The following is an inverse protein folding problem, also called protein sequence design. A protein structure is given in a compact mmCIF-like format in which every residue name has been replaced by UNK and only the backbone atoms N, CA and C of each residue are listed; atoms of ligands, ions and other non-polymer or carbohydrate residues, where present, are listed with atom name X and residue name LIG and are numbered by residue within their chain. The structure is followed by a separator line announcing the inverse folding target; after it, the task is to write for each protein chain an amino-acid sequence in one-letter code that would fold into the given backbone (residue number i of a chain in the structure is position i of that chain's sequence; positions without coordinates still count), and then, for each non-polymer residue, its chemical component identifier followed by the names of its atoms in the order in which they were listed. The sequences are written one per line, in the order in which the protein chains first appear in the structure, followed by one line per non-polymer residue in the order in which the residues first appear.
data_IF_929614487226
#
_entry.id   IF_929614487226
#
_cell.length_a   1.000
_cell.length_b   1.000
_cell.length_c   1.000
_cell.angle_alpha   90.00
_cell.angle_beta   90.00
_cell.angle_gamma   90.00
#
_symmetry.space_group_name_H-M   'P 1'
#
loop_
_entity.id
_entity.type
_entity.pdbx_description
1 polymer ?
#
# COMPACT_ATOMS: atom_id res chain seq x y z
N UNK A 1 35.10 18.60 -7.98
CA UNK A 1 34.04 18.48 -7.95
C UNK A 1 33.85 17.92 -7.01
N UNK A 2 32.56 17.51 -6.59
CA UNK A 2 32.47 16.53 -5.33
C UNK A 2 32.38 15.08 -5.77
N UNK A 3 32.36 14.73 -4.56
CA UNK A 3 31.96 13.37 -4.75
C UNK A 3 30.52 12.49 -5.32
N UNK A 4 30.58 11.86 -6.05
CA UNK A 4 29.29 11.47 -6.13
C UNK A 4 28.47 10.18 -5.33
N UNK A 5 27.74 11.05 -4.63
CA UNK A 5 26.94 10.06 -3.49
C UNK A 5 25.91 8.75 -4.30
N UNK A 6 26.48 7.44 -3.64
CA UNK A 6 26.03 6.52 -4.36
C UNK A 6 24.13 6.70 -4.04
N UNK A 7 23.57 6.04 -4.84
CA UNK A 7 22.19 6.20 -4.53
C UNK A 7 22.11 4.75 -3.98
N UNK A 8 21.04 4.85 -3.19
CA UNK A 8 20.72 3.81 -1.98
C UNK A 8 19.45 2.79 -2.73
N UNK A 9 19.45 1.65 -2.93
CA UNK A 9 18.57 0.83 -3.34
C UNK A 9 17.27 1.08 -3.47
N UNK A 10 16.81 2.12 -2.15
CA UNK A 10 14.88 2.33 -2.23
C UNK A 10 15.25 3.57 -3.04
N UNK A 11 16.37 4.68 -2.94
CA UNK A 11 15.97 5.03 -4.31
C UNK A 11 15.73 4.50 -5.61
N UNK A 12 16.49 4.03 -5.69
CA UNK A 12 17.09 3.24 -7.90
C UNK A 12 14.80 2.96 -7.40
N UNK A 13 14.80 1.92 -6.79
CA UNK A 13 13.14 1.52 -6.86
C UNK A 13 12.24 2.37 -7.04
N UNK A 14 12.44 3.87 -5.90
CA UNK A 14 11.20 4.59 -6.04
C UNK A 14 11.41 5.30 -7.61
N UNK A 15 12.80 5.53 -7.80
CA UNK A 15 12.74 6.07 -9.23
C UNK A 15 12.25 5.30 -10.57
N UNK A 16 12.89 4.03 -10.43
CA UNK A 16 11.77 3.38 -11.43
C UNK A 16 10.11 2.52 -11.69
N UNK A 17 9.52 2.70 -9.90
CA UNK A 17 8.66 1.82 -10.34
C UNK A 17 7.63 2.63 -8.93
N UNK A 18 7.87 3.49 -8.66
CA UNK A 18 7.02 4.32 -7.82
C UNK A 18 6.47 5.92 -8.07
N UNK A 19 7.68 6.90 -8.51
CA UNK A 19 7.61 8.08 -8.89
C UNK A 19 8.48 8.03 -10.25
N UNK A 20 7.90 8.89 -10.96
CA UNK A 20 8.55 8.82 -12.32
C UNK A 20 8.02 10.19 -12.90
N UNK A 21 9.07 11.03 -12.76
CA UNK A 21 8.92 12.42 -13.41
C UNK A 21 7.41 12.94 -12.88
N UNK A 22 7.59 12.91 -11.29
CA UNK A 22 7.01 13.66 -10.70
C UNK A 22 5.42 12.93 -10.53
N UNK A 23 5.26 11.77 -11.26
CA UNK A 23 3.72 11.47 -11.67
C UNK A 23 4.18 9.95 -10.60
N UNK A 24 2.63 9.64 -9.70
CA UNK A 24 2.66 8.81 -9.02
C UNK A 24 2.64 7.00 -9.67
N UNK A 25 3.28 6.17 -9.52
CA UNK A 25 2.82 5.24 -10.66
C UNK A 25 3.42 3.88 -9.93
N UNK A 26 3.56 3.87 -8.34
CA UNK A 26 3.72 2.62 -7.64
C UNK A 26 3.37 3.03 -6.58
N UNK A 27 3.31 1.87 -5.63
CA UNK A 27 3.24 2.41 -3.75
C UNK A 27 4.34 0.93 -3.34
N UNK A 28 4.63 1.25 -2.07
CA UNK A 28 5.23 -0.33 -1.50
C UNK A 28 3.90 -1.10 -0.73
N UNK A 29 3.97 -2.10 -0.66
CA UNK A 29 2.69 -3.13 -0.35
C UNK A 29 3.10 -4.27 0.54
N UNK A 30 2.71 -4.67 0.46
CA UNK A 30 2.62 -6.29 1.26
C UNK A 30 3.07 -6.08 2.79
N UNK A 31 3.91 -6.55 3.00
CA UNK A 31 4.46 -6.46 4.41
C UNK A 31 5.44 -5.42 4.64
N UNK A 32 5.73 -4.72 3.61
CA UNK A 32 6.32 -3.72 3.75
C UNK A 32 5.47 -2.41 4.18
N UNK A 33 4.57 -2.07 3.38
CA UNK A 33 3.41 -1.24 3.92
C UNK A 33 2.98 -1.44 5.34
N UNK A 34 2.45 -2.54 5.64
CA UNK A 34 2.44 -3.32 6.65
C UNK A 34 3.00 -2.66 8.11
N UNK A 35 3.93 -2.98 7.58
CA UNK A 35 5.22 -2.68 8.74
C UNK A 35 5.10 -1.01 8.76
N UNK A 36 5.32 -0.08 7.77
CA UNK A 36 5.51 1.40 7.80
C UNK A 36 4.23 1.94 8.21
N UNK A 37 2.88 1.16 8.49
CA UNK A 37 2.13 1.75 8.76
C UNK A 37 1.52 0.95 10.41
N UNK A 38 2.40 0.40 10.86
CA UNK A 38 2.62 -0.01 12.64
C UNK A 38 1.39 -1.25 12.55
N UNK A 39 1.04 -2.38 11.17
CA UNK A 39 0.41 -3.24 11.82
C UNK A 39 1.60 -4.30 11.85
N UNK A 40 2.59 -3.99 11.46
CA UNK A 40 3.53 -5.02 12.29
C UNK A 40 4.83 -4.80 12.51
N UNK A 41 5.48 -5.43 13.33
CA UNK A 41 6.68 -4.43 13.62
C UNK A 41 8.10 -6.07 13.16
N UNK A 42 7.75 -6.75 12.22
CA UNK A 42 8.59 -7.19 11.66
C UNK A 42 8.85 -6.59 10.22
N UNK A 43 10.42 -6.03 10.22
CA UNK A 43 10.93 -5.42 9.12
C UNK A 43 10.93 -6.55 7.70
N UNK A 44 10.38 -6.14 6.61
CA UNK A 44 10.62 -6.97 5.54
C UNK A 44 11.84 -7.64 4.92
N UNK A 45 11.52 -9.04 5.18
CA UNK A 45 13.31 -9.63 4.16
C UNK A 45 13.07 -8.89 2.56
N UNK A 46 12.19 -8.76 2.15
CA UNK A 46 12.11 -8.59 1.02
C UNK A 46 11.09 -7.62 0.80
N UNK A 47 11.54 -6.45 -0.10
CA UNK A 47 10.41 -5.16 0.24
C UNK A 47 9.41 -5.85 -1.21
N UNK A 48 7.89 -5.29 -1.08
CA UNK A 48 7.36 -5.32 -2.49
C UNK A 48 6.74 -4.39 -2.67
N UNK A 49 6.48 -3.64 -4.03
CA UNK A 49 6.19 -3.10 -4.83
C UNK A 49 4.95 -2.96 -5.78
N UNK A 50 3.57 -2.70 -6.10
CA UNK A 50 2.99 -2.55 -6.84
C UNK A 50 3.56 -1.38 -7.55
N UNK A 51 3.46 -1.30 -9.11
CA UNK A 51 3.72 -0.55 -10.10
C UNK A 51 2.73 -0.97 -11.17
N UNK A 52 2.38 -0.01 -11.83
CA UNK A 52 2.12 0.33 -13.29
C UNK A 52 3.06 0.49 -14.29
N UNK A 53 4.28 0.19 -13.86
CA UNK A 53 5.03 -0.13 -14.59
C UNK A 53 5.99 -1.41 -14.49
N UNK A 54 5.55 -2.17 -13.50
CA UNK A 54 5.66 -3.79 -13.34
C UNK A 54 6.26 -4.48 -14.60
N UNK A 55 7.29 -5.47 -15.13
CA UNK A 55 7.61 -5.86 -15.72
C UNK A 55 7.04 -6.90 -16.51
N UNK A 56 6.18 -7.61 -15.08
CA UNK A 56 5.36 -9.22 -15.13
C UNK A 56 4.46 -8.57 -14.33
N UNK A 57 3.12 -9.27 -13.59
CA UNK A 57 2.04 -10.00 -13.01
C UNK A 57 3.31 -9.55 -11.82
N UNK A 58 4.31 -10.58 -11.71
CA UNK A 58 4.69 -10.26 -10.57
C UNK A 58 6.40 -11.22 -10.66
N UNK A 59 7.26 -10.33 -10.49
CA UNK A 59 8.71 -10.26 -10.41
C UNK A 59 9.75 -9.79 -9.65
N UNK A 60 10.57 -11.18 -9.00
CA UNK A 60 11.75 -11.22 -8.35
C UNK A 60 12.28 -10.12 -8.82
N UNK A 61 13.29 -9.16 -8.44
CA UNK A 61 14.65 -8.45 -8.87
C UNK A 61 15.26 -7.95 -7.64
N UNK A 62 16.54 -8.14 -8.05
CA UNK A 62 17.46 -7.31 -6.87
C UNK A 62 18.34 -6.06 -7.34
N UNK A 63 17.84 -5.24 -6.32
CA UNK A 63 18.45 -4.26 -7.07
C UNK A 63 19.63 -3.50 -5.82
N UNK A 64 21.01 -3.42 -6.31
CA UNK A 64 21.88 -2.62 -5.62
C UNK A 64 21.83 -4.12 -4.37
N UNK A 65 22.01 -4.97 -4.59
CA UNK A 65 21.95 -6.22 -3.84
C UNK A 65 21.00 -6.44 -2.28
N UNK A 66 19.18 -5.44 -2.81
CA UNK A 66 17.87 -5.74 -2.19
C UNK A 66 17.00 -6.09 -2.88
N UNK A 67 16.65 -7.47 -2.57
CA UNK A 67 15.76 -8.21 -2.69
C UNK A 67 14.49 -7.29 -3.07
N UNK A 68 13.23 -7.25 -4.33
CA UNK A 68 11.99 -6.57 -4.49
C UNK A 68 11.49 -7.92 -5.01
N UNK A 69 10.20 -7.31 -4.46
CA UNK A 69 8.98 -8.06 -5.44
C UNK A 69 8.39 -6.69 -6.30
N UNK A 70 7.91 -7.15 -7.40
CA UNK A 70 7.53 -5.97 -8.30
C UNK A 70 6.04 -6.39 -8.77
N UNK A 71 5.30 -6.34 -8.51
CA UNK A 71 4.01 -6.67 -9.33
C UNK A 71 3.06 -5.77 -10.09
N UNK A 72 2.17 -5.73 -10.65
CA UNK A 72 1.21 -5.13 -11.31
C UNK A 72 0.23 -4.77 -10.32
N UNK A 73 -0.56 -3.72 -10.55
CA UNK A 73 -1.66 -3.40 -9.96
C UNK A 73 -3.07 -4.03 -10.17
N UNK A 74 -3.76 -4.17 -9.22
CA UNK A 74 -5.32 -4.27 -9.84
C UNK A 74 -5.59 -3.22 -10.13
N UNK A 75 -5.58 -2.14 -10.47
CA UNK A 75 -6.20 -0.87 -10.92
C UNK A 75 -4.97 0.00 -11.38
N UNK A 76 -5.19 0.55 -12.48
CA UNK A 76 -3.65 1.33 -12.60
C UNK A 76 -3.69 2.73 -11.69
N UNK A 77 -2.28 2.89 -11.01
CA UNK A 77 -2.25 3.36 -9.73
C UNK A 77 -2.07 5.05 -10.29
N UNK A 78 -2.86 6.37 -9.57
CA UNK A 78 -2.84 7.30 -9.76
C UNK A 78 -2.43 8.36 -8.32
N UNK A 79 -2.43 9.64 -8.66
CA UNK A 79 -2.42 10.49 -7.33
C UNK A 79 -3.34 9.95 -7.12
N UNK A 80 -4.85 10.20 -7.35
CA UNK A 80 -5.86 10.56 -6.92
C UNK A 80 -6.63 9.12 -6.50
N UNK A 81 -5.77 7.93 -6.53
CA UNK A 81 -6.74 6.47 -6.20
C UNK A 81 -5.04 5.79 -5.02
N UNK A 82 -3.99 6.16 -5.44
CA UNK A 82 -2.81 5.81 -4.63
C UNK A 82 -3.45 5.42 -3.06
N UNK A 83 -3.80 6.29 -1.90
CA UNK A 83 -4.41 6.16 -0.98
C UNK A 83 -5.25 5.13 -0.68
N UNK A 84 -6.02 5.37 -1.64
CA UNK A 84 -7.37 3.92 -1.31
C UNK A 84 -6.91 2.42 -1.45
N UNK A 85 -5.96 2.48 -2.89
CA UNK A 85 -5.45 1.26 -3.15
C UNK A 85 -4.44 0.99 -1.88
N UNK A 86 -3.58 1.60 -1.51
CA UNK A 86 -2.87 1.15 -0.45
C UNK A 86 -3.92 0.90 1.13
N UNK A 87 -4.63 1.31 0.99
CA UNK A 87 -5.68 1.21 2.11
C UNK A 87 -5.70 -0.57 1.98
N UNK A 88 -6.64 -0.97 0.81
CA UNK A 88 -7.00 -2.10 0.32
C UNK A 88 -6.06 -3.26 0.02
N UNK A 89 -4.78 -2.93 -0.11
CA UNK A 89 -3.44 -3.38 -0.25
C UNK A 89 -3.46 -3.78 1.73
N UNK A 90 -3.81 -3.18 2.28
CA UNK A 90 -3.56 -3.20 3.90
C UNK A 90 -4.66 -4.57 4.59
N UNK A 91 -5.84 -4.50 3.69
CA UNK A 91 -6.75 -5.15 4.09
C UNK A 91 -6.68 -6.23 3.56
N UNK A 92 -5.90 -7.01 2.58
CA UNK A 92 -5.48 -7.91 2.10
C UNK A 92 -4.53 -8.74 2.59
N UNK A 93 -3.71 -8.02 3.63
CA UNK A 93 -2.71 -8.76 4.22
C UNK A 93 -2.99 -8.61 5.86
N UNK A 94 -3.78 -8.02 6.65
CA UNK A 94 -3.73 -7.73 7.22
C UNK A 94 -3.86 -8.82 8.48
N UNK A 95 -4.87 -10.11 8.02
CA UNK A 95 -4.64 -11.34 8.63
C UNK A 95 -3.35 -12.14 8.78
N UNK A 96 -2.56 -12.25 7.77
CA UNK A 96 -1.29 -12.54 7.50
C UNK A 96 -0.05 -11.63 8.49
N UNK A 97 0.01 -10.69 8.64
CA UNK A 97 1.41 -9.46 9.22
C UNK A 97 0.65 -8.60 10.38
N UNK A 98 -0.50 -8.61 10.74
CA UNK A 98 -0.96 -7.83 12.06
C UNK A 98 -0.47 -8.87 13.12
N UNK A 99 0.17 -7.85 14.27
CA UNK A 99 0.82 -9.23 15.37
C UNK A 99 -0.54 -8.57 16.63
N UNK A 100 -1.03 -7.25 15.98
CA UNK A 100 -2.03 -6.50 17.59
C UNK A 100 -3.12 -7.79 17.07
N UNK A 101 -4.18 -7.40 18.10
CA UNK A 101 -5.34 -8.15 17.71
C UNK A 101 -6.05 -6.88 16.95
N UNK A 102 -7.30 -7.90 16.28
CA UNK A 102 -7.80 -7.03 15.23
C UNK A 102 -8.50 -5.60 15.31
N UNK A 103 -8.94 -5.85 16.69
CA UNK A 103 -9.43 -4.28 17.01
C UNK A 103 -8.27 -3.17 16.98
N UNK A 104 -6.92 -3.42 17.16
CA UNK A 104 -5.85 -2.34 17.38
C UNK A 104 -5.46 -2.15 16.08
N UNK A 105 -5.30 -3.08 15.06
CA UNK A 105 -5.38 -2.89 13.52
C UNK A 105 -6.30 -2.05 13.31
N UNK A 106 -7.79 -2.28 12.76
CA UNK A 106 -8.78 -1.72 12.86
C UNK A 106 -8.69 -0.02 13.43
N UNK A 107 -8.20 0.49 14.68
CA UNK A 107 -7.71 1.82 15.02
C UNK A 107 -6.50 2.46 13.81
N UNK A 108 -5.99 1.41 13.71
CA UNK A 108 -4.75 1.91 13.16
C UNK A 108 -5.18 2.38 11.39
N UNK A 109 -6.12 1.54 10.72
CA UNK A 109 -6.73 1.65 9.61
C UNK A 109 -7.57 2.64 9.37
N UNK A 110 -8.49 2.56 10.22
CA UNK A 110 -9.48 4.14 10.49
C UNK A 110 -8.74 5.24 11.10
N UNK A 111 -7.51 5.21 11.55
CA UNK A 111 -7.17 6.85 11.97
C UNK A 111 -6.54 7.07 9.73
N UNK A 112 -5.92 5.63 9.49
CA UNK A 112 -5.50 6.18 7.90
C UNK A 112 -6.29 7.01 7.09
N UNK A 113 -7.52 5.98 7.70
CA UNK A 113 -9.10 6.14 6.19
C UNK A 113 -8.97 7.97 6.50
N UNK A 114 -9.20 8.39 7.84
CA UNK A 114 -9.26 9.67 8.27
C UNK A 114 -7.91 10.42 7.53
N UNK A 115 -7.08 10.10 7.76
CA UNK A 115 -6.14 11.05 7.81
C UNK A 115 -5.78 11.33 6.04
N UNK A 116 -6.18 10.45 5.16
CA UNK A 116 -6.29 10.48 3.97
C UNK A 116 -7.69 10.55 2.89
N UNK A 117 -8.84 11.01 4.01
CA UNK A 117 -10.10 10.82 3.43
C UNK A 117 -10.73 10.24 2.68
N UNK A 118 -10.38 8.64 2.75
CA UNK A 118 -10.89 7.20 2.32
C UNK A 118 -12.49 7.11 2.89
N UNK A 119 -13.02 7.49 1.70
CA UNK A 119 -14.84 7.27 1.97
C UNK A 119 -15.32 5.87 1.81
N UNK A 120 -16.65 5.55 1.70
CA UNK A 120 -16.72 4.59 1.31
C UNK A 120 -17.22 4.47 -0.13
N UNK A 121 -17.36 5.91 -0.49
CA UNK A 121 -17.64 5.99 -1.87
C UNK A 121 -16.22 5.19 -2.92
N UNK A 122 -15.33 5.95 -2.02
CA UNK A 122 -13.56 5.15 -2.70
C UNK A 122 -13.19 4.09 -2.94
N UNK A 123 -13.98 3.68 -1.36
CA UNK A 123 -13.55 2.17 -0.96
C UNK A 123 -14.28 0.93 -2.26
N UNK A 124 -15.53 1.90 -2.13
CA UNK A 124 -16.33 0.82 -3.40
C UNK A 124 -16.00 0.82 -4.67
N UNK A 125 -15.39 2.35 -5.35
CA UNK A 125 -15.11 2.37 -6.42
C UNK A 125 -14.15 0.90 -6.90
N UNK A 126 -13.42 0.39 -6.18
CA UNK A 126 -12.14 -0.31 -6.40
C UNK A 126 -12.32 -1.59 -5.50
N UNK A 127 -12.89 -1.90 -4.61
CA UNK A 127 -13.05 -3.24 -3.62
C UNK A 127 -13.21 -4.46 -4.96
N UNK A 128 -14.01 -4.71 -5.46
CA UNK A 128 -14.40 -5.09 -6.57
C UNK A 128 -12.86 -5.95 -7.00
N UNK A 129 -12.21 -5.21 -7.19
CA UNK A 129 -11.24 -5.28 -8.23
C UNK A 129 -9.71 -6.60 -7.31
N UNK A 130 -10.33 -6.57 -5.95
CA UNK A 130 -9.71 -7.04 -4.81
C UNK A 130 -9.92 -8.52 -4.38
N UNK A 131 -9.41 -9.15 -3.87
CA UNK A 131 -9.92 -10.62 -3.39
C UNK A 131 -10.71 -10.16 -2.59
N UNK A 132 -12.04 -10.96 -2.00
CA UNK A 132 -13.00 -11.13 -1.47
C UNK A 132 -13.01 -10.96 -0.42
N UNK A 133 -11.37 -11.85 0.38
CA UNK A 133 -11.35 -11.79 1.77
C UNK A 133 -11.15 -10.60 2.28
N UNK A 134 -10.80 -9.48 1.54
CA UNK A 134 -11.10 -8.03 2.25
C UNK A 134 -12.16 -7.60 2.79
N UNK A 135 -13.59 -8.32 2.18
CA UNK A 135 -14.89 -8.20 3.10
C UNK A 135 -14.12 -8.01 4.07
N UNK A 136 -13.95 -9.49 5.01
CA UNK A 136 -14.05 -10.48 6.12
C UNK A 136 -12.91 -9.06 6.57
N UNK A 137 -11.99 -9.20 6.02
CA UNK A 137 -10.82 -8.03 6.86
C UNK A 137 -11.61 -7.02 7.41
N UNK A 138 -12.27 -6.17 6.92
CA UNK A 138 -13.16 -4.57 7.17
C UNK A 138 -13.98 -5.54 8.15
N UNK A 139 -14.48 -6.41 8.31
CA UNK A 139 -15.50 -6.75 9.32
C UNK A 139 -14.73 -6.98 10.41
N UNK A 140 -14.01 -7.48 10.33
CA UNK A 140 -12.95 -8.31 11.57
C UNK A 140 -12.03 -7.35 12.15
N UNK A 141 -11.63 -6.48 11.50
CA UNK A 141 -11.07 -5.87 12.16
C UNK A 141 -11.85 -4.08 12.71
N UNK A 142 -13.04 -4.00 12.05
CA UNK A 142 -14.13 -3.26 12.95
C UNK A 142 -13.78 -1.64 12.06
N UNK A 143 -12.71 -1.62 10.79
CA UNK A 143 -12.27 -0.36 10.09
C UNK A 143 -13.33 0.39 9.87
N UNK A 144 -13.39 1.92 10.21
CA UNK A 144 -14.19 2.44 9.70
C UNK A 144 -13.72 3.97 8.80
N UNK A 145 -14.65 4.01 7.46
CA UNK A 145 -14.29 5.08 6.95
C UNK A 145 -14.85 6.04 6.57
N UNK A 146 -14.29 7.30 6.31
CA UNK A 146 -14.97 8.53 6.56
C UNK A 146 -16.14 8.43 5.31
N UNK A 147 -17.48 8.98 6.55
CA UNK A 147 -18.49 9.02 5.66
C UNK A 147 -18.80 9.87 4.15
N UNK A 148 -19.26 9.87 2.73
CA UNK A 148 -19.35 10.52 1.77
C UNK A 148 -20.54 11.70 2.19
N UNK A 149 -20.81 11.47 3.08
CA UNK A 149 -22.13 13.07 2.88
C UNK A 149 -21.64 13.42 3.94
N UNK A 150 -20.52 13.55 4.93
CA UNK A 150 -19.69 13.91 5.58
C UNK A 150 -19.81 15.66 5.37
N UNK A 151 -19.92 16.25 4.50
CA UNK A 151 -19.99 17.13 4.01
C UNK A 151 -20.98 18.06 4.58
N UNK A 152 -21.04 17.65 4.62
CA UNK A 152 -22.38 18.20 4.45
C UNK A 152 -22.59 18.91 5.98
N UNK A 153 -23.04 18.82 5.66
CA UNK A 153 -22.51 19.33 7.12
C UNK A 153 -22.65 19.96 7.48
#
# INVERSE_FOLDING_TARGET
MGERIPLSADTVAVHKYIMRRGRRIGFYSGYTLANRMGLSTQVPFTEEIVSNYAPAAVRGMTIKNRKYIIRRPAVEITEENVKVLQFLECLKVVDKCAEENMNVCGQILTRYAIEHDITKAKVDEFISNYPMKIYKAIYETGVKYVSSTKNHT
#
